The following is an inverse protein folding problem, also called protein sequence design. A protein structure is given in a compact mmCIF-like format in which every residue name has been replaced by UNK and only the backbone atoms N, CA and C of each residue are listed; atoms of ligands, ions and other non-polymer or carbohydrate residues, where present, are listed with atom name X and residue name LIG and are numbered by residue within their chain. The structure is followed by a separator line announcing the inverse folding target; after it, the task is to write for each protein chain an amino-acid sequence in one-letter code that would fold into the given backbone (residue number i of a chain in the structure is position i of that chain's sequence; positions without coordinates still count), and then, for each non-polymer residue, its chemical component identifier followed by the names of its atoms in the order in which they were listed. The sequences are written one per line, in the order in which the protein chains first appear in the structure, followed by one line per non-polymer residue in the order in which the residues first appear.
data_IF_722298762099
#
_entry.id   IF_722298762099
#
_cell.length_a   1.000
_cell.length_b   1.000
_cell.length_c   1.000
_cell.angle_alpha   90.00
_cell.angle_beta   90.00
_cell.angle_gamma   90.00
#
_symmetry.space_group_name_H-M   'P 1'
#
loop_
_entity.id
_entity.type
_entity.pdbx_description
1 polymer ?
#
# COMPACT_ATOMS: atom_id res chain seq x y z
N UNK A 1 -12.40 -9.69 15.45
CA UNK A 1 -12.46 -8.74 14.68
C UNK A 1 -11.03 -8.15 14.39
N UNK A 2 -10.53 -8.90 13.79
CA UNK A 2 -9.14 -8.52 13.26
C UNK A 2 -8.67 -7.14 12.53
N UNK A 3 -8.44 -5.85 12.96
CA UNK A 3 -8.88 -4.37 11.71
C UNK A 3 -7.23 -3.78 12.02
N UNK A 4 -6.89 -3.37 10.93
CA UNK A 4 -5.53 -2.62 10.87
C UNK A 4 -6.18 -0.99 11.48
N UNK A 5 -5.69 -0.79 12.44
CA UNK A 5 -6.37 0.08 13.24
C UNK A 5 -5.30 0.45 14.27
N UNK A 6 -5.15 1.56 14.51
CA UNK A 6 -3.99 2.91 15.45
C UNK A 6 -2.53 3.46 14.79
N UNK A 7 -2.23 4.42 15.35
CA UNK A 7 -0.90 5.39 15.03
C UNK A 7 0.56 4.83 15.60
N UNK A 8 1.32 4.87 14.83
CA UNK A 8 2.47 3.74 14.96
C UNK A 8 3.71 5.31 14.30
N UNK A 9 4.60 5.44 14.91
CA UNK A 9 5.92 6.37 14.54
C UNK A 9 7.60 5.35 14.22
N UNK A 10 8.15 5.31 12.95
CA UNK A 10 9.32 4.51 12.63
C UNK A 10 9.42 5.60 11.81
N UNK A 11 11.02 5.29 11.62
CA UNK A 11 11.87 6.44 10.90
C UNK A 11 11.83 4.97 9.79
N UNK A 12 12.16 5.65 8.52
CA UNK A 12 12.79 4.94 7.27
C UNK A 12 14.40 4.80 7.42
N UNK A 13 14.79 3.45 7.06
CA UNK A 13 16.57 3.27 7.17
C UNK A 13 17.02 3.62 5.62
N UNK A 14 18.27 3.79 6.03
CA UNK A 14 18.93 4.08 4.65
C UNK A 14 18.21 3.19 3.37
N UNK A 15 17.75 2.18 3.49
CA UNK A 15 18.14 1.78 2.24
C UNK A 15 16.72 1.75 2.24
N UNK A 16 15.73 2.52 2.46
CA UNK A 16 14.35 3.23 2.27
C UNK A 16 13.00 1.96 2.78
N UNK A 17 13.65 1.51 4.00
CA UNK A 17 12.75 0.47 4.46
C UNK A 17 12.05 1.11 5.40
N UNK A 18 10.44 0.41 5.90
CA UNK A 18 9.62 1.27 7.10
C UNK A 18 9.40 -0.20 7.57
N UNK A 19 9.08 -0.27 9.23
CA UNK A 19 9.06 -0.96 9.83
C UNK A 19 7.26 -1.49 9.44
N UNK A 20 6.67 -2.90 9.52
CA UNK A 20 5.27 -2.57 9.44
C UNK A 20 5.37 -3.52 11.07
N UNK A 21 4.18 -2.39 11.88
CA UNK A 21 3.44 -2.55 13.87
C UNK A 21 3.33 -4.37 13.45
N UNK A 22 3.53 -4.69 14.47
CA UNK A 22 3.35 -6.41 14.98
C UNK A 22 1.91 -6.48 15.12
N UNK A 23 1.02 -5.61 15.58
CA UNK A 23 -0.38 -6.13 15.27
C UNK A 23 -0.58 -6.23 14.03
N UNK A 24 -0.21 -5.44 13.47
CA UNK A 24 -0.51 -5.39 11.66
C UNK A 24 0.02 -6.87 11.32
N UNK A 25 1.25 -6.91 11.12
CA UNK A 25 1.90 -8.54 10.76
C UNK A 25 1.31 -9.46 11.54
N UNK A 26 0.64 -9.40 12.78
CA UNK A 26 -0.34 -10.80 13.21
C UNK A 26 -1.86 -10.41 12.52
N UNK A 27 -2.35 -9.48 12.32
CA UNK A 27 -3.13 -9.37 11.11
C UNK A 27 -2.82 -10.57 9.68
N UNK A 28 -1.74 -10.23 8.94
CA UNK A 28 -1.29 -10.14 7.85
C UNK A 28 -1.03 -11.73 7.87
N UNK A 29 -0.24 -12.69 9.08
CA UNK A 29 -0.41 -13.59 9.06
C UNK A 29 -1.40 -14.72 9.05
N UNK A 30 -2.42 -14.05 10.10
CA UNK A 30 -3.49 -14.62 10.09
C UNK A 30 -4.08 -14.98 9.09
N UNK A 31 -4.28 -14.04 7.70
CA UNK A 31 -5.36 -13.70 6.95
C UNK A 31 -5.18 -13.23 5.49
N UNK A 32 -3.79 -12.98 5.02
CA UNK A 32 -3.27 -12.45 3.62
C UNK A 32 -1.65 -13.45 4.20
N UNK A 33 -0.97 -12.76 2.71
CA UNK A 33 0.65 -13.31 2.52
C UNK A 33 1.22 -11.59 3.07
N UNK A 34 2.69 -12.16 3.28
CA UNK A 34 3.14 -11.06 3.14
C UNK A 34 3.35 -10.40 1.83
N UNK A 35 3.32 -10.90 1.06
CA UNK A 35 3.43 -9.87 -0.13
C UNK A 35 1.78 -9.00 -0.14
N UNK A 36 2.45 -7.51 -0.44
CA UNK A 36 1.82 -6.45 -0.22
C UNK A 36 2.06 -5.25 -1.49
N UNK A 37 1.52 -4.56 -2.16
CA UNK A 37 0.87 -3.61 -2.82
C UNK A 37 1.27 -1.95 -2.13
N UNK A 38 2.07 -1.48 -2.79
CA UNK A 38 2.42 0.07 -2.04
C UNK A 38 2.36 0.80 -3.49
N UNK A 39 1.07 2.38 -3.11
CA UNK A 39 0.76 3.21 -3.98
C UNK A 39 0.66 4.16 -3.41
N UNK A 40 0.81 5.33 -4.43
CA UNK A 40 0.18 6.50 -3.54
C UNK A 40 -1.36 6.50 -3.79
N UNK A 41 -1.71 7.53 -2.18
CA UNK A 41 -3.23 7.90 -1.83
C UNK A 41 -3.27 8.62 -3.17
N UNK A 42 -4.91 8.82 -3.34
CA UNK A 42 -5.51 9.22 -4.23
C UNK A 42 -5.81 10.81 -3.60
N UNK A 43 -5.98 11.20 -2.66
CA UNK A 43 -5.74 12.36 -2.60
C UNK A 43 -4.44 13.22 -1.86
N UNK A 44 -4.27 12.58 -0.83
CA UNK A 44 -3.48 12.76 -0.02
C UNK A 44 -1.60 12.59 -0.16
N UNK A 45 -1.08 13.32 0.57
CA UNK A 45 0.35 13.29 -0.01
C UNK A 45 1.05 12.43 1.04
N UNK A 46 0.62 10.85 1.19
CA UNK A 46 1.02 10.14 1.72
C UNK A 46 1.00 8.36 0.42
N UNK A 47 1.26 7.42 1.31
CA UNK A 47 0.89 6.05 0.69
C UNK A 47 0.82 5.40 1.51
N UNK A 48 -0.41 4.41 0.20
CA UNK A 48 -1.34 3.27 0.92
C UNK A 48 -0.23 1.85 0.70
N UNK A 49 -1.04 0.91 1.75
CA UNK A 49 -0.22 -0.04 1.83
C UNK A 49 -1.17 -1.24 1.84
N UNK A 50 -1.42 -2.20 1.03
CA UNK A 50 -2.65 -3.48 0.49
C UNK A 50 -2.15 -4.76 0.61
N UNK A 51 -2.74 -5.51 1.41
CA UNK A 51 -2.77 -6.69 0.71
C UNK A 51 -3.29 -6.64 -0.53
N UNK A 52 -2.22 -8.34 -1.31
CA UNK A 52 -2.42 -8.29 -2.72
C UNK A 52 -3.79 -8.67 -2.85
N UNK A 53 -4.66 -9.49 -1.96
CA UNK A 53 -5.81 -9.74 -2.23
C UNK A 53 -7.10 -8.92 -2.32
N UNK A 54 -6.69 -7.69 -1.30
CA UNK A 54 -7.72 -6.81 -1.10
C UNK A 54 -7.71 -6.07 -2.49
N UNK A 55 -6.20 -5.57 -2.51
CA UNK A 55 -5.78 -5.14 -4.08
C UNK A 55 -6.24 -5.35 -5.07
N UNK A 56 -6.73 -6.61 -5.36
CA UNK A 56 -7.32 -7.50 -6.75
C UNK A 56 -8.91 -7.27 -6.05
N UNK A 57 -9.31 -7.22 -5.14
CA UNK A 57 -10.90 -6.76 -4.82
C UNK A 57 -11.11 -5.18 -5.00
N UNK A 58 -10.58 -4.52 -4.92
CA UNK A 58 -10.38 -2.98 -5.39
C UNK A 58 -10.15 -2.94 -6.72
N UNK A 59 -9.47 -3.56 -7.14
CA UNK A 59 -9.15 -3.93 -8.95
C UNK A 59 -10.27 -4.19 -9.45
N UNK A 60 -10.99 -5.36 -9.48
CA UNK A 60 -12.47 -5.65 -9.59
C UNK A 60 -12.84 -4.84 -9.58
N UNK A 61 -13.92 -4.64 -8.24
CA UNK A 61 -14.56 -3.14 -8.24
C UNK A 61 -14.71 -1.72 -9.37
N UNK A 62 -13.38 -1.35 -9.10
CA UNK A 62 -12.81 -0.61 -10.62
C UNK A 62 -13.36 -0.84 -11.31
N UNK A 63 -13.20 -2.40 -11.92
CA UNK A 63 -13.26 -2.21 -13.64
C UNK A 63 -14.65 -2.43 -13.42
N UNK A 64 -15.61 -2.27 -12.95
CA UNK A 64 -16.93 -2.12 -13.34
C UNK A 64 -17.42 -1.05 -13.40
N UNK A 65 -16.81 0.05 -13.01
CA UNK A 65 -17.12 1.49 -13.30
C UNK A 65 -16.69 1.90 -14.58
N UNK A 66 -17.47 2.77 -14.97
CA UNK A 66 -17.43 3.86 -16.07
C UNK A 66 -15.79 4.72 -16.29
N UNK A 67 -15.04 4.12 -17.08
CA UNK A 67 -14.10 4.25 -17.26
C UNK A 67 -13.79 5.99 -17.84
N UNK A 68 -14.86 6.45 -18.72
CA UNK A 68 -14.96 7.72 -18.85
C UNK A 68 -14.91 8.64 -17.95
N UNK A 69 -15.27 8.61 -16.97
CA UNK A 69 -15.58 9.60 -15.37
C UNK A 69 -13.74 9.99 -15.64
N UNK A 70 -13.42 11.58 -15.49
CA UNK A 70 -12.14 11.96 -15.73
C UNK A 70 -11.72 11.88 -14.38
N UNK A 71 -12.08 11.94 -13.48
CA UNK A 71 -11.67 11.31 -12.00
C UNK A 71 -11.60 9.67 -11.78
N UNK A 72 -12.14 9.00 -12.63
CA UNK A 72 -11.79 7.57 -12.98
C UNK A 72 -10.42 7.08 -13.51
N UNK A 73 -9.92 7.91 -14.55
CA UNK A 73 -8.82 8.27 -15.45
C UNK A 73 -7.73 8.60 -14.90
N UNK A 74 -8.01 9.52 -13.91
CA UNK A 74 -7.10 9.91 -12.78
C UNK A 74 -6.45 8.95 -11.96
N UNK A 75 -7.72 8.18 -10.67
CA UNK A 75 -7.58 7.58 -10.42
C UNK A 75 -6.46 5.91 -10.99
N UNK A 76 -6.82 5.42 -12.01
CA UNK A 76 -6.54 4.83 -12.65
C UNK A 76 -4.82 4.75 -13.01
N UNK A 77 -4.70 6.26 -13.57
CA UNK A 77 -3.19 6.78 -13.85
C UNK A 77 -2.46 7.00 -12.58
N UNK A 78 -2.92 7.23 -11.68
CA UNK A 78 -2.03 7.73 -10.33
C UNK A 78 -1.94 7.05 -9.30
N UNK A 79 -3.12 5.96 -8.55
CA UNK A 79 -3.27 4.99 -7.62
C UNK A 79 -2.73 3.70 -8.40
N UNK A 80 -3.35 3.33 -9.63
CA UNK A 80 -2.81 2.31 -10.23
C UNK A 80 -1.90 2.41 -11.03
N UNK A 81 -1.47 2.86 -11.72
CA UNK A 81 -0.14 3.66 -12.37
C UNK A 81 0.81 3.88 -11.61
N UNK A 82 0.70 3.73 -9.95
CA UNK A 82 2.00 3.68 -9.18
C UNK A 82 1.70 2.81 -8.17
N UNK A 83 1.55 1.76 -8.72
CA UNK A 83 1.08 0.14 -7.67
C UNK A 83 2.52 -0.68 -7.92
N UNK A 84 3.73 -1.01 -7.01
CA UNK A 84 4.23 -1.48 -6.99
C UNK A 84 4.29 -2.90 -5.21
N UNK A 85 4.62 -4.16 -6.00
CA UNK A 85 4.49 -5.35 -5.10
C UNK A 85 6.07 -4.84 -4.29
N UNK A 86 5.49 -5.38 -2.91
CA UNK A 86 6.72 -5.56 -2.00
C UNK A 86 6.70 -6.61 -0.90
N UNK A 87 7.21 -7.05 -0.18
CA UNK A 87 7.08 -7.96 0.84
C UNK A 87 7.72 -7.50 2.39
N UNK A 88 7.31 -8.09 2.88
CA UNK A 88 7.50 -8.10 4.36
C UNK A 88 9.14 -9.31 4.80
N UNK A 89 10.07 -8.94 5.09
CA UNK A 89 11.44 -9.06 5.12
C UNK A 89 11.27 -9.53 6.03
N UNK A 90 12.62 -10.65 7.03
CA UNK A 90 12.45 -11.29 8.05
C UNK A 90 12.65 -10.22 9.47
N UNK A 91 12.97 -9.06 8.77
CA UNK A 91 12.60 -8.22 10.33
C UNK A 91 11.54 -7.69 10.54
N UNK A 92 10.20 -7.82 9.78
CA UNK A 92 8.90 -7.54 9.75
C UNK A 92 9.52 -5.98 8.79
N UNK A 93 9.64 -5.72 7.98
CA UNK A 93 10.05 -4.37 7.24
C UNK A 93 9.75 -4.49 5.92
N UNK A 94 8.91 -3.81 5.50
CA UNK A 94 8.48 -3.37 3.83
C UNK A 94 9.37 -2.14 2.96
N UNK A 95 10.05 -2.60 1.85
CA UNK A 95 11.19 -1.56 0.80
C UNK A 95 10.15 -0.72 0.57
N UNK A 96 10.15 0.62 0.94
CA UNK A 96 9.18 1.72 0.29
C UNK A 96 10.40 2.36 -1.06
N UNK A 97 9.90 2.42 -2.17
CA UNK A 97 10.58 2.65 -3.63
C UNK A 97 10.88 3.61 -3.52
N UNK A 98 12.18 4.26 -4.22
CA UNK A 98 12.54 6.02 -4.29
C UNK A 98 11.28 6.63 -4.69
N UNK A 99 10.67 6.28 -5.73
CA UNK A 99 9.58 7.23 -6.66
C UNK A 99 8.42 7.68 -5.56
N UNK A 100 7.97 6.32 -4.91
CA UNK A 100 7.22 6.51 -3.92
C UNK A 100 7.40 6.60 -2.78
N UNK A 101 8.24 7.24 -2.47
CA UNK A 101 9.01 8.11 -1.53
C UNK A 101 8.91 9.59 -1.57
N UNK A 102 9.25 9.77 -3.02
CA UNK A 102 9.14 11.23 -3.30
C UNK A 102 8.02 11.43 -3.46
N UNK A 103 6.93 10.78 -4.39
CA UNK A 103 5.56 10.72 -3.99
C UNK A 103 4.66 11.31 -2.58
N UNK A 104 5.52 10.86 -1.98
CA UNK A 104 5.06 10.59 -0.12
C UNK A 104 5.58 11.51 1.01
N UNK A 105 6.36 12.28 0.12
CA UNK A 105 7.49 13.39 1.12
C UNK A 105 8.01 12.54 1.74
N UNK A 106 8.80 11.15 1.83
CA UNK A 106 9.17 10.83 2.60
C UNK A 106 10.72 10.01 2.80
#
# INVERSE_FOLDING_TARGET
MSRFTGKYYYSIDPKGRVMVPSAFRDILREHYDTKLIVTVAPVDRCLHLYPVEEWENLLEKVSGLPKSHRSMKLFLRTVVGSAVETEIDKQGRVLVPSSLRTDGDL
#
